data_IF_821222688769
#
_entry.id   IF_821222688769
#
_cell.length_a   1.000
_cell.length_b   1.000
_cell.length_c   1.000
_cell.angle_alpha   90.00
_cell.angle_beta   90.00
_cell.angle_gamma   90.00
#
_symmetry.space_group_name_H-M   'P 1'
#
loop_
_entity.id
_entity.type
_entity.pdbx_description
1 polymer ?
#
# COMPACT_ATOMS: atom_id res chain seq x y z
N UNK A 1 -49.52 -14.06 30.26
CA UNK A 1 -50.36 -13.82 29.11
C UNK A 1 -49.67 -12.42 29.01
N UNK A 2 -49.01 -12.22 28.07
CA UNK A 2 -49.19 -12.34 26.59
C UNK A 2 -47.91 -12.07 25.72
N UNK A 3 -47.27 -12.87 25.00
CA UNK A 3 -46.43 -12.91 23.95
C UNK A 3 -46.82 -11.89 22.78
N UNK A 4 -45.78 -10.80 22.50
CA UNK A 4 -46.30 -10.66 20.87
C UNK A 4 -44.95 -10.48 20.27
N UNK A 5 -44.25 -11.05 19.37
CA UNK A 5 -43.23 -10.86 18.22
C UNK A 5 -43.65 -9.95 17.48
N UNK A 6 -42.51 -9.26 17.01
CA UNK A 6 -42.59 -8.29 15.71
C UNK A 6 -41.35 -8.80 14.96
N UNK A 7 -41.65 -9.53 13.74
CA UNK A 7 -40.42 -10.09 12.93
C UNK A 7 -40.63 -8.80 11.77
N UNK A 8 -39.26 -8.22 11.10
CA UNK A 8 -39.44 -7.24 10.58
C UNK A 8 -38.67 -6.01 9.73
N UNK A 9 -37.32 -6.53 9.44
CA UNK A 9 -36.16 -6.05 8.36
C UNK A 9 -36.99 -4.75 7.76
N UNK A 10 -35.55 -4.00 7.64
CA UNK A 10 -34.81 -2.68 7.03
C UNK A 10 -33.35 -2.56 7.92
N UNK A 11 -32.26 -1.96 7.26
CA UNK A 11 -31.70 -1.80 6.18
C UNK A 11 -30.14 -2.12 5.99
N UNK A 12 -29.79 -3.18 5.60
CA UNK A 12 -28.30 -1.99 4.86
C UNK A 12 -27.27 -2.56 5.49
N UNK A 13 -26.01 -3.37 5.84
CA UNK A 13 -25.11 -2.20 6.34
C UNK A 13 -24.39 -1.56 5.16
N UNK A 14 -23.96 -0.82 6.30
CA UNK A 14 -22.88 0.97 4.94
C UNK A 14 -22.52 0.01 4.90
N UNK A 15 -22.39 -0.53 3.00
CA UNK A 15 -21.65 -0.21 2.46
C UNK A 15 -21.36 0.89 1.61
N UNK A 16 -20.11 1.65 2.23
CA UNK A 16 -19.09 2.61 1.55
C UNK A 16 -19.12 3.77 3.20
N UNK A 17 -17.96 3.37 3.03
CA UNK A 17 -16.53 4.45 4.05
C UNK A 17 -15.29 3.13 4.35
N UNK A 18 -14.75 2.75 3.59
CA UNK A 18 -13.45 2.66 3.73
C UNK A 18 -12.40 3.86 3.15
N UNK A 19 -11.95 5.12 3.43
CA UNK A 19 -11.41 6.09 3.51
C UNK A 19 -10.22 4.68 2.71
N UNK A 20 -9.67 4.64 1.30
CA UNK A 20 -9.05 4.53 0.51
C UNK A 20 -7.76 4.69 1.20
N UNK A 21 -7.67 3.95 2.49
CA UNK A 21 -6.49 4.32 3.28
C UNK A 21 -5.27 3.14 3.18
N UNK A 22 -4.23 2.74 2.46
CA UNK A 22 -3.16 2.10 1.94
C UNK A 22 -3.14 0.94 3.82
N UNK A 23 -3.02 -0.38 3.64
CA UNK A 23 -3.25 -1.10 4.52
C UNK A 23 -1.99 -1.25 5.70
N UNK A 24 -1.64 -0.79 6.32
CA UNK A 24 -0.41 -0.14 7.26
C UNK A 24 0.48 -1.08 7.19
N UNK A 25 -0.09 -2.30 7.07
CA UNK A 25 0.67 -3.77 7.06
C UNK A 25 1.43 -3.88 5.80
N UNK A 26 1.13 -3.53 4.41
CA UNK A 26 1.69 -3.60 3.30
C UNK A 26 2.69 -1.99 3.24
N UNK A 27 2.51 -0.87 3.78
CA UNK A 27 3.42 0.29 4.09
C UNK A 27 5.22 -0.14 4.77
N UNK A 28 4.56 -1.39 6.13
CA UNK A 28 5.27 -1.40 7.08
C UNK A 28 6.45 -2.87 6.49
N UNK A 29 5.54 -3.62 5.44
CA UNK A 29 5.73 -4.91 4.98
C UNK A 29 7.01 -4.15 3.21
N UNK A 30 6.73 -2.89 2.74
CA UNK A 30 7.61 -2.39 1.50
C UNK A 30 8.71 -1.57 2.32
N UNK A 31 8.47 -0.90 3.66
CA UNK A 31 9.07 -0.46 4.57
C UNK A 31 10.41 -0.74 4.39
N UNK A 32 10.19 -2.48 5.29
CA UNK A 32 10.91 -2.95 5.49
C UNK A 32 12.10 -3.52 4.23
N UNK A 33 11.22 -3.61 3.33
CA UNK A 33 12.42 -4.05 2.21
C UNK A 33 12.94 -3.13 1.56
N UNK A 34 12.56 -1.67 1.50
CA UNK A 34 13.35 -0.42 0.93
C UNK A 34 14.71 -0.15 2.36
N UNK A 35 14.66 -0.77 3.15
CA UNK A 35 15.23 -0.44 4.63
C UNK A 35 16.39 -1.25 4.12
N UNK A 36 15.96 -2.31 4.00
CA UNK A 36 16.79 -3.65 3.36
C UNK A 36 17.59 -3.29 2.02
N UNK A 37 17.20 -2.80 1.08
CA UNK A 37 18.04 -2.86 -0.29
C UNK A 37 18.50 -1.37 0.24
N UNK A 38 18.54 -0.51 0.81
CA UNK A 38 19.51 1.14 1.37
C UNK A 38 20.59 0.23 2.27
N UNK A 39 20.10 -0.61 3.40
CA UNK A 39 21.58 -1.05 3.71
C UNK A 39 22.74 -2.09 3.32
N UNK A 40 21.53 -2.70 2.01
CA UNK A 40 22.42 -3.75 1.33
C UNK A 40 23.55 -2.85 0.14
N UNK A 41 22.93 -1.35 0.10
CA UNK A 41 23.66 -0.42 -1.17
C UNK A 41 24.72 0.55 -0.18
N UNK A 42 24.71 0.13 1.08
CA UNK A 42 26.30 0.79 1.83
C UNK A 42 25.78 2.36 3.04
N UNK A 43 24.80 2.66 2.96
CA UNK A 43 24.40 3.75 3.68
C UNK A 43 23.16 3.78 4.08
N UNK A 44 22.35 3.65 5.54
CA UNK A 44 21.45 3.51 5.95
C UNK A 44 21.36 4.90 6.53
N UNK A 45 22.28 5.13 7.29
CA UNK A 45 22.36 6.29 8.06
C UNK A 45 21.49 7.50 8.54
N UNK A 46 21.06 8.14 7.33
CA UNK A 46 19.86 8.98 7.22
C UNK A 46 19.00 8.68 6.09
N UNK A 47 18.58 7.48 5.85
CA UNK A 47 17.66 7.78 5.41
C UNK A 47 16.18 7.00 5.66
N UNK A 48 15.56 7.83 6.01
CA UNK A 48 14.19 7.38 6.09
C UNK A 48 13.34 6.74 4.79
N UNK A 49 13.27 5.41 5.17
CA UNK A 49 12.78 4.38 4.21
C UNK A 49 11.06 4.84 4.21
N UNK A 50 10.69 4.91 5.00
CA UNK A 50 9.28 5.01 5.59
C UNK A 50 8.62 6.54 4.96
N UNK A 51 9.31 7.09 5.14
CA UNK A 51 8.81 8.87 4.54
C UNK A 51 9.19 8.69 3.09
N UNK A 52 10.36 8.27 2.74
CA UNK A 52 11.09 8.36 1.33
C UNK A 52 9.32 7.03 0.26
N UNK A 53 8.99 5.80 0.71
CA UNK A 53 8.05 5.03 0.54
C UNK A 53 7.02 5.93 -0.07
N UNK A 54 6.53 6.37 1.40
CA UNK A 54 5.14 7.18 1.36
C UNK A 54 5.25 8.58 0.06
N UNK A 55 6.22 9.19 -0.05
CA UNK A 55 6.37 10.29 -1.34
C UNK A 55 6.35 9.52 -2.54
N UNK A 56 7.42 8.24 -2.75
CA UNK A 56 7.11 7.06 -3.82
C UNK A 56 5.78 6.75 -4.44
N UNK A 57 4.90 6.23 -3.18
CA UNK A 57 3.46 5.85 -3.40
C UNK A 57 2.41 6.83 -3.91
N UNK A 58 2.91 7.98 -3.63
CA UNK A 58 2.14 9.39 -4.23
C UNK A 58 2.74 9.99 -5.65
N UNK A 59 3.92 9.82 -5.82
CA UNK A 59 4.68 10.22 -6.96
C UNK A 59 3.98 8.86 -8.27
N UNK A 60 3.98 9.64 -9.34
CA UNK A 60 3.34 9.15 -10.46
C UNK A 60 4.61 8.40 -11.76
N UNK A 61 4.28 6.74 -11.52
CA UNK A 61 5.74 6.28 -11.92
C UNK A 61 5.26 5.66 -13.41
N UNK A 62 6.60 5.62 -14.66
CA UNK A 62 5.85 5.96 -15.63
C UNK A 62 5.95 4.78 -16.10
N UNK A 63 6.62 3.41 -15.43
CA UNK A 63 6.27 1.81 -15.28
C UNK A 63 4.61 1.23 -15.01
N UNK A 64 4.17 2.02 -14.48
CA UNK A 64 2.63 1.92 -13.86
C UNK A 64 1.47 2.92 -15.79
N UNK A 65 2.60 3.51 -15.93
CA UNK A 65 1.48 4.29 -17.03
C UNK A 65 1.27 5.75 -16.65
N UNK A 66 2.71 5.96 -15.50
CA UNK A 66 2.23 7.11 -14.87
C UNK A 66 1.16 7.35 -13.96
N UNK A 67 0.25 6.33 -13.43
CA UNK A 67 -0.25 6.16 -12.08
C UNK A 67 0.67 5.28 -11.29
N UNK A 68 -0.15 6.40 -9.17
CA UNK A 68 0.32 6.37 -8.60
C UNK A 68 0.34 4.96 -7.81
N UNK A 69 1.51 4.43 -7.36
CA UNK A 69 2.02 3.27 -6.84
C UNK A 69 0.71 2.54 -5.53
N UNK A 70 0.54 3.64 -4.80
CA UNK A 70 -0.53 4.00 -3.80
C UNK A 70 -2.16 3.22 -4.35
N UNK A 71 -2.23 3.62 -5.66
CA UNK A 71 -3.83 2.72 -6.45
C UNK A 71 -3.55 1.25 -6.02
N UNK A 72 -2.76 0.70 -6.87
CA UNK A 72 -2.65 -0.32 -6.64
C UNK A 72 -1.75 -1.68 -5.71
N UNK A 73 -1.51 -1.03 -4.60
CA UNK A 73 -1.17 -1.86 -3.00
C UNK A 73 -2.68 -2.43 -2.38
N UNK A 74 -3.68 -2.09 -2.96
CA UNK A 74 -4.96 -2.40 -2.53
C UNK A 74 -5.02 -3.85 -2.99
N UNK A 75 -4.40 -4.65 -3.59
CA UNK A 75 -4.73 -5.69 -3.90
C UNK A 75 -3.27 -6.59 -3.88
N UNK A 76 -3.58 -8.21 -3.74
CA UNK A 76 -2.12 -8.32 -3.21
C UNK A 76 -0.86 -8.67 -4.40
N UNK A 77 -1.94 -8.89 -5.68
CA UNK A 77 -1.31 -8.33 -7.29
C UNK A 77 0.02 -7.02 -6.97
N UNK A 78 -1.18 -6.36 -6.99
CA UNK A 78 -0.27 -4.85 -7.34
C UNK A 78 0.22 -4.80 -6.14
N UNK A 79 0.65 -5.51 -4.83
CA UNK A 79 1.61 -5.29 -3.59
C UNK A 79 2.82 -5.96 -4.63
N UNK A 80 2.64 -7.69 -4.85
CA UNK A 80 3.88 -8.13 -5.87
C UNK A 80 4.52 -7.01 -6.66
N UNK A 81 3.88 -6.50 -7.47
CA UNK A 81 3.90 -5.89 -9.09
C UNK A 81 4.86 -4.42 -8.38
N UNK A 82 4.41 -3.65 -7.36
CA UNK A 82 5.23 -2.37 -6.38
C UNK A 82 6.43 -3.13 -5.50
N UNK A 83 6.46 -4.01 -5.39
CA UNK A 83 7.44 -4.73 -4.24
C UNK A 83 8.57 -4.95 -5.52
N UNK A 84 8.06 -5.94 -6.58
CA UNK A 84 9.13 -6.24 -7.83
C UNK A 84 9.43 -4.22 -8.20
N UNK A 85 8.96 -3.46 -8.38
CA UNK A 85 9.28 -2.40 -9.12
C UNK A 85 10.35 -1.19 -7.84
N UNK A 86 10.45 -1.35 -7.06
CA UNK A 86 11.00 -1.24 -5.76
C UNK A 86 12.39 -1.29 -5.78
N UNK A 87 12.57 -3.37 -6.10
CA UNK A 87 13.50 -3.76 -5.79
C UNK A 87 14.63 -3.81 -7.59
N UNK A 88 13.40 -3.32 -8.37
CA UNK A 88 13.77 -2.49 -9.68
C UNK A 88 14.55 -1.29 -9.91
N UNK A 89 14.13 -0.36 -8.74
CA UNK A 89 14.53 1.00 -8.40
C UNK A 89 16.04 0.93 -7.66
N UNK A 90 16.40 -0.24 -6.77
CA UNK A 90 18.08 -0.22 -6.03
C UNK A 90 18.89 -0.52 -6.89
N UNK A 91 18.06 -1.33 -8.23
CA UNK A 91 19.40 -2.27 -9.44
C UNK A 91 19.59 -1.00 -10.03
N UNK A 92 18.87 1.05 -10.22
CA UNK A 92 19.37 1.41 -11.09
C UNK A 92 19.17 1.30 -12.42
N UNK A 93 18.59 0.18 -12.82
CA UNK A 93 18.26 -0.25 -13.84
C UNK A 93 16.73 0.51 -14.83
N UNK A 94 16.62 1.59 -14.36
CA UNK A 94 15.06 2.07 -14.89
C UNK A 94 15.42 3.81 -14.04
N UNK A 95 16.43 4.63 -14.46
CA UNK A 95 16.61 6.05 -14.66
C UNK A 95 17.19 6.94 -15.97
#
# INVERSE_FOLDING_TARGET
>A
MSITRKDGVKDSPPLSSHPQSIPPAVIEMLTAQVQKMVDESGSSDNFDARSWLLDWLHSPVPALGGQCPADFVHTPAGIDLVSRLLASAQSGAYW
#
